data_IF_806005367297
#
_entry.id   IF_806005367297
#
_cell.length_a   1.000
_cell.length_b   1.000
_cell.length_c   1.000
_cell.angle_alpha   90.00
_cell.angle_beta   90.00
_cell.angle_gamma   90.00
#
_symmetry.space_group_name_H-M   'P 1'
#
loop_
_entity.id
_entity.type
_entity.pdbx_description
1 polymer ?
#
# COMPACT_ATOMS: atom_id res chain seq x y z
N UNK A 1 15.97 -4.44 -1.94
CA UNK A 1 15.96 -4.45 -3.30
C UNK A 1 15.35 -3.84 -4.14
N UNK A 2 15.69 -3.19 -4.75
CA UNK A 2 15.33 -2.08 -5.73
C UNK A 2 14.44 -2.49 -6.28
N UNK A 3 13.50 -1.27 -6.19
CA UNK A 3 11.66 -1.59 -6.35
C UNK A 3 11.28 -1.53 -8.29
N UNK A 4 12.22 -1.73 -8.64
CA UNK A 4 11.78 -1.92 -9.74
C UNK A 4 11.77 -3.08 -10.49
N UNK A 5 11.92 -4.53 -10.03
CA UNK A 5 11.93 -5.68 -10.53
C UNK A 5 11.05 -6.64 -10.44
N UNK A 6 10.02 -6.72 -9.81
CA UNK A 6 9.00 -6.94 -9.34
C UNK A 6 7.79 -6.58 -9.55
N UNK A 7 7.12 -7.40 -10.86
CA UNK A 7 6.23 -7.84 -11.97
C UNK A 7 4.89 -7.37 -11.35
N UNK A 8 4.23 -6.92 -11.60
CA UNK A 8 2.40 -7.15 -11.09
C UNK A 8 2.51 -8.50 -11.12
N UNK A 9 2.77 -8.82 -12.15
CA UNK A 9 1.83 -10.69 -12.48
C UNK A 9 2.96 -11.82 -11.15
N UNK A 10 3.86 -10.91 -10.69
CA UNK A 10 4.27 -11.83 -9.77
C UNK A 10 3.83 -11.66 -8.43
N UNK A 11 3.53 -10.40 -7.85
CA UNK A 11 2.39 -10.16 -7.07
C UNK A 11 1.30 -10.70 -7.01
N UNK A 12 0.47 -10.79 -8.45
CA UNK A 12 -0.63 -11.64 -8.49
C UNK A 12 -0.21 -13.11 -8.13
N UNK A 13 0.53 -13.80 -8.51
CA UNK A 13 1.20 -15.46 -8.48
C UNK A 13 1.22 -15.16 -6.95
N UNK A 14 2.17 -14.29 -6.65
CA UNK A 14 2.21 -14.73 -5.38
C UNK A 14 1.09 -14.72 -4.04
N UNK A 15 -0.04 -13.77 -4.21
CA UNK A 15 -1.40 -13.84 -3.83
C UNK A 15 -2.09 -15.10 -3.36
N UNK A 16 -2.26 -15.48 -5.05
CA UNK A 16 -2.69 -17.01 -5.51
C UNK A 16 -1.63 -17.67 -4.45
N UNK A 17 -0.32 -17.81 -4.35
CA UNK A 17 -0.24 -18.87 -3.21
C UNK A 17 -0.14 -18.71 -1.82
N UNK A 18 -0.56 -17.32 -1.45
CA UNK A 18 -0.74 -16.95 0.05
C UNK A 18 -2.06 -17.65 0.14
N UNK A 19 -3.63 -17.54 -0.74
CA UNK A 19 -4.64 -17.84 -0.46
C UNK A 19 -4.74 -19.69 -0.30
N UNK A 20 -3.99 -20.10 -1.03
CA UNK A 20 -3.66 -21.88 -1.18
C UNK A 20 -3.05 -21.97 -0.03
N UNK A 21 -2.09 -21.45 0.61
CA UNK A 21 -1.81 -21.84 2.13
C UNK A 21 -2.58 -21.24 2.93
N UNK A 22 -3.04 -20.33 3.27
CA UNK A 22 -4.64 -19.88 4.38
C UNK A 22 -5.31 -21.04 3.63
N UNK A 23 -5.80 -21.29 2.93
CA UNK A 23 -6.70 -22.88 3.01
C UNK A 23 -6.39 -23.94 3.59
N UNK A 24 -4.91 -24.10 3.24
CA UNK A 24 -4.11 -25.58 3.68
C UNK A 24 -3.96 -25.32 4.81
N UNK A 25 -3.75 -24.05 6.02
CA UNK A 25 -3.83 -24.10 7.09
C UNK A 25 -5.16 -24.39 7.87
N UNK A 26 -6.16 -23.88 6.89
CA UNK A 26 -7.52 -23.96 7.13
C UNK A 26 -8.49 -25.20 7.86
N UNK A 27 -7.86 -25.69 6.49
CA UNK A 27 -8.20 -26.91 6.25
C UNK A 27 -7.46 -28.49 7.36
N UNK A 28 -6.65 -28.15 7.73
CA UNK A 28 -5.99 -28.80 8.39
C UNK A 28 -5.01 -29.78 7.70
N UNK A 29 -4.35 -28.85 6.92
CA UNK A 29 -4.22 -29.52 5.19
C UNK A 29 -2.34 -30.28 5.85
N UNK A 30 -1.73 -31.66 5.15
CA UNK A 30 -0.78 -31.84 5.61
C UNK A 30 0.56 -30.72 5.47
N UNK A 31 1.22 -30.97 6.46
CA UNK A 31 2.23 -30.02 6.87
C UNK A 31 3.40 -29.69 5.65
N UNK A 32 3.53 -30.86 4.97
CA UNK A 32 4.39 -31.16 3.57
C UNK A 32 3.72 -30.25 2.64
N UNK A 33 2.72 -30.08 2.32
CA UNK A 33 2.26 -29.26 1.47
C UNK A 33 2.59 -27.69 1.79
N UNK A 34 1.78 -26.91 3.30
CA UNK A 34 2.51 -26.11 3.76
C UNK A 34 3.91 -25.82 3.59
N UNK A 35 4.73 -26.31 4.14
CA UNK A 35 6.17 -26.26 3.64
C UNK A 35 6.78 -26.22 2.18
N UNK A 36 5.65 -26.68 0.95
CA UNK A 36 6.24 -26.54 -0.53
C UNK A 36 5.79 -24.95 -1.11
N UNK A 37 4.01 -25.01 -0.49
CA UNK A 37 3.73 -23.68 -0.55
C UNK A 37 4.24 -22.41 0.10
N UNK A 38 5.09 -22.52 1.13
CA UNK A 38 6.11 -21.79 1.75
C UNK A 38 6.99 -21.75 1.12
N UNK A 39 8.04 -22.47 0.46
CA UNK A 39 8.85 -22.68 -0.65
C UNK A 39 8.84 -21.79 -1.63
N UNK A 40 7.57 -22.38 -2.22
CA UNK A 40 6.99 -21.41 -3.40
C UNK A 40 7.24 -19.88 -3.51
N UNK A 41 6.30 -19.59 -2.30
CA UNK A 41 6.17 -17.91 -1.70
C UNK A 41 7.75 -17.88 -1.92
N UNK A 42 8.37 -17.96 -1.15
CA UNK A 42 9.75 -17.32 -0.70
C UNK A 42 10.77 -17.57 -1.76
N UNK A 43 10.41 -18.31 -2.93
CA UNK A 43 11.38 -18.47 -4.59
C UNK A 43 10.76 -17.13 -5.04
N UNK A 44 9.08 -17.52 -5.04
CA UNK A 44 8.71 -16.12 -6.16
C UNK A 44 8.73 -14.45 -5.49
N UNK A 45 9.29 -14.44 -4.00
CA UNK A 45 9.10 -13.23 -3.24
C UNK A 45 10.75 -13.24 -2.85
N UNK A 46 11.79 -13.00 -3.41
CA UNK A 46 13.11 -12.72 -2.50
C UNK A 46 13.10 -11.61 -1.28
N UNK A 47 13.08 -12.65 -0.12
CA UNK A 47 13.08 -12.17 1.02
C UNK A 47 14.75 -12.35 1.97
N UNK A 48 14.94 -11.57 2.73
CA UNK A 48 16.24 -10.97 3.68
C UNK A 48 15.59 -12.04 4.85
N UNK A 49 16.32 -13.44 5.00
CA UNK A 49 16.12 -13.97 6.25
C UNK A 49 17.92 -13.81 6.76
N UNK A 50 18.92 -13.27 6.53
CA UNK A 50 20.16 -13.31 6.70
C UNK A 50 20.25 -14.72 6.83
N UNK A 51 20.74 -15.28 8.14
CA UNK A 51 21.56 -16.28 8.52
C UNK A 51 20.25 -17.58 9.10
N UNK A 52 19.34 -16.97 9.19
CA UNK A 52 18.03 -17.65 9.81
C UNK A 52 16.95 -18.37 8.56
N UNK A 53 16.60 -19.69 8.97
CA UNK A 53 15.88 -20.31 8.39
C UNK A 53 14.41 -19.79 7.88
N UNK A 54 14.28 -19.62 6.82
CA UNK A 54 12.86 -19.05 6.06
C UNK A 54 11.19 -19.68 7.55
N UNK A 55 10.73 -18.68 7.69
CA UNK A 55 9.40 -19.14 8.99
C UNK A 55 9.10 -19.80 8.04
N UNK A 56 8.08 -21.24 8.17
CA UNK A 56 7.20 -21.57 7.83
C UNK A 56 5.67 -20.24 7.89
N UNK A 57 4.71 -21.12 7.01
CA UNK A 57 3.11 -20.13 6.88
C UNK A 57 2.44 -20.99 7.32
N UNK A 58 2.69 -21.12 8.76
CA UNK A 58 1.44 -22.28 9.48
C UNK A 58 0.48 -21.29 10.48
N UNK A 59 0.67 -20.16 10.89
CA UNK A 59 -0.12 -18.69 11.47
C UNK A 59 -0.91 -17.64 10.72
N UNK A 60 -2.17 -18.02 10.73
CA UNK A 60 -2.92 -16.93 10.18
C UNK A 60 -2.58 -15.62 10.08
N UNK A 61 -2.48 -15.23 11.53
CA UNK A 61 -1.59 -13.42 11.87
C UNK A 61 -0.48 -13.43 10.93
N UNK A 62 0.74 -14.39 10.74
CA UNK A 62 1.57 -13.98 9.51
C UNK A 62 1.25 -14.44 8.38
N UNK A 63 0.37 -14.80 7.77
CA UNK A 63 -0.53 -15.10 6.26
C UNK A 63 -0.79 -13.65 6.27
N UNK A 64 -1.52 -13.22 7.19
CA UNK A 64 -1.99 -11.62 6.86
C UNK A 64 -0.86 -10.63 6.85
N UNK A 65 0.43 -10.82 7.57
CA UNK A 65 1.14 -9.50 7.82
C UNK A 65 1.60 -9.83 6.46
N UNK A 66 2.04 -10.83 5.58
CA UNK A 66 2.51 -10.83 4.48
C UNK A 66 1.52 -10.97 3.04
N UNK A 67 0.29 -10.71 3.09
CA UNK A 67 -0.93 -10.36 2.65
C UNK A 67 -0.73 -9.05 2.11
N UNK A 68 -0.26 -7.85 3.44
CA UNK A 68 -0.55 -6.41 3.56
C UNK A 68 0.86 -6.04 2.86
N UNK A 69 2.36 -6.81 3.04
CA UNK A 69 3.14 -6.37 2.42
C UNK A 69 3.19 -6.73 0.92
N UNK A 70 2.15 -7.73 0.57
CA UNK A 70 2.09 -7.30 -0.77
C UNK A 70 1.13 -6.24 -1.37
N UNK A 71 0.13 -5.61 -0.75
CA UNK A 71 -0.40 -4.52 -1.05
C UNK A 71 0.21 -3.42 -0.87
N UNK A 72 1.22 -3.48 -0.24
CA UNK A 72 1.80 -1.75 0.14
C UNK A 72 3.09 -2.23 -1.36
N UNK A 73 3.78 -3.26 -1.65
CA UNK A 73 4.58 -3.57 -2.70
C UNK A 73 3.51 -3.47 -3.79
N UNK A 74 2.29 -3.77 -4.13
CA UNK A 74 1.12 -3.18 -5.39
C UNK A 74 1.42 -1.51 -5.44
N UNK A 75 1.14 -1.10 -4.21
CA UNK A 75 1.01 0.54 -4.51
C UNK A 75 2.09 1.14 -4.67
N UNK A 76 3.47 0.70 -3.70
CA UNK A 76 4.49 1.61 -4.80
C UNK A 76 5.25 1.17 -6.04
N UNK A 77 4.49 0.01 -6.96
CA UNK A 77 4.61 -0.03 -8.00
C UNK A 77 3.92 0.58 -8.63
N UNK A 78 2.31 0.78 -8.55
CA UNK A 78 1.46 1.63 -9.27
C UNK A 78 2.23 3.15 -8.75
N UNK A 79 2.64 3.83 -7.58
CA UNK A 79 3.37 5.00 -7.65
C UNK A 79 4.77 5.10 -8.60
N UNK A 80 5.43 4.54 -8.68
CA UNK A 80 6.67 4.27 -9.49
C UNK A 80 5.79 4.50 -11.10
N UNK A 81 5.32 3.69 -11.53
CA UNK A 81 4.71 3.72 -12.92
C UNK A 81 3.81 5.18 -13.20
N UNK A 82 3.34 5.70 -12.12
CA UNK A 82 2.66 7.30 -12.48
C UNK A 82 4.26 8.28 -12.30
N UNK A 83 5.23 7.60 -11.80
CA UNK A 83 6.27 8.59 -11.55
C UNK A 83 7.14 8.64 -13.11
N UNK A 84 6.96 7.71 -13.38
CA UNK A 84 7.77 7.31 -14.69
C UNK A 84 7.22 7.82 -15.72
N UNK A 85 5.69 7.86 -15.95
CA UNK A 85 5.12 8.14 -17.32
C UNK A 85 4.76 10.01 -17.30
N UNK A 86 5.59 10.55 -17.34
CA UNK A 86 5.45 11.91 -18.14
C UNK A 86 6.86 12.92 -17.53
N UNK A 87 7.77 12.74 -18.72
CA UNK A 87 8.62 13.78 -18.79
C UNK A 87 8.55 14.59 -19.93
N UNK A 88 7.41 14.77 -20.53
CA UNK A 88 7.27 15.42 -21.96
C UNK A 88 7.39 16.63 -21.99
N UNK A 89 7.06 17.65 -21.08
CA UNK A 89 6.67 18.94 -21.25
C UNK A 89 7.71 19.48 -20.31
N UNK A 90 9.03 19.81 -20.75
CA UNK A 90 9.73 20.66 -20.41
C UNK A 90 9.35 22.23 -20.43
N UNK A 91 8.15 23.01 -19.91
CA UNK A 91 7.77 24.19 -19.82
C UNK A 91 7.24 24.33 -18.12
N UNK A 92 6.76 23.17 -17.87
CA UNK A 92 6.00 23.18 -16.25
C UNK A 92 7.28 22.26 -15.20
N UNK A 93 7.04 23.03 -13.75
CA UNK A 93 7.97 22.25 -12.85
C UNK A 93 7.68 20.82 -12.96
N UNK A 94 9.08 19.73 -12.22
CA UNK A 94 8.66 18.45 -11.99
C UNK A 94 7.64 18.53 -10.98
N UNK A 95 6.95 19.10 -10.06
CA UNK A 95 6.37 19.01 -8.91
C UNK A 95 4.92 19.32 -9.57
N UNK A 96 4.60 20.64 -10.43
CA UNK A 96 3.22 20.56 -10.61
C UNK A 96 3.02 19.17 -11.93
N UNK A 97 3.86 18.22 -12.44
CA UNK A 97 3.78 17.68 -13.48
C UNK A 97 3.34 16.04 -12.61
N UNK A 98 3.70 16.28 -11.61
CA UNK A 98 3.70 15.24 -10.60
C UNK A 98 2.32 14.92 -9.97
N UNK A 99 1.81 16.88 -9.34
CA UNK A 99 0.52 17.05 -8.72
C UNK A 99 -0.23 16.40 -10.05
N UNK A 100 -0.43 17.02 -11.34
CA UNK A 100 -1.04 17.09 -12.36
C UNK A 100 -1.50 15.07 -12.61
N UNK A 101 -0.63 13.66 -12.28
CA UNK A 101 -0.60 13.01 -12.60
C UNK A 101 -1.04 12.64 -11.27
N UNK A 102 -1.90 13.01 -9.90
CA UNK A 102 -2.16 12.51 -8.66
C UNK A 102 -3.59 12.77 -8.82
N UNK A 103 -4.24 13.93 -9.92
CA UNK A 103 -5.47 13.95 -10.24
C UNK A 103 -6.13 14.24 -8.96
N UNK A 104 -6.04 15.10 -7.90
CA UNK A 104 -6.49 15.73 -6.95
C UNK A 104 -6.07 16.96 -6.96
N UNK A 105 -7.37 17.64 -5.85
CA UNK A 105 -7.33 18.50 -5.45
C UNK A 105 -6.84 18.96 -4.05
N UNK A 106 -5.58 19.01 -3.96
CA UNK A 106 -4.76 19.42 -2.51
C UNK A 106 -5.24 21.24 -2.32
N UNK A 107 -5.45 20.82 -1.25
CA UNK A 107 -6.14 22.66 -0.76
C UNK A 107 -5.29 22.57 0.50
N UNK A 108 -4.84 23.53 0.73
CA UNK A 108 -3.97 24.17 2.28
C UNK A 108 -4.95 24.80 3.41
N UNK A 109 -5.84 24.18 4.21
CA UNK A 109 -6.45 24.35 5.08
C UNK A 109 -6.16 25.01 6.18
N UNK A 110 -6.21 26.72 6.91
CA UNK A 110 -5.60 27.43 7.77
C UNK A 110 -5.66 27.04 9.62
N UNK A 111 -4.96 26.64 10.15
CA UNK A 111 -4.70 26.01 11.62
C UNK A 111 -6.26 26.52 12.56
N UNK A 112 -6.50 27.41 12.40
CA UNK A 112 -7.79 28.21 12.89
C UNK A 112 -9.18 27.50 13.04
N UNK A 113 -9.46 26.38 12.24
CA UNK A 113 -10.31 25.59 12.02
C UNK A 113 -10.34 24.36 13.13
N UNK A 114 -9.23 24.30 13.75
CA UNK A 114 -9.35 22.90 14.75
C UNK A 114 -9.85 22.93 16.69
N UNK A 115 -10.63 24.05 16.56
CA UNK A 115 -12.12 24.06 17.61
C UNK A 115 -13.34 24.11 17.36
N UNK A 116 -13.58 22.79 17.90
CA UNK A 116 -15.29 22.66 17.94
C UNK A 116 -16.03 22.08 16.42
N UNK A 117 -15.43 20.47 16.11
CA UNK A 117 -17.01 19.60 16.19
C UNK A 117 -16.78 18.51 17.10
N UNK A 118 -17.76 19.00 17.43
CA UNK A 118 -18.63 17.40 18.40
C UNK A 118 -18.66 16.38 17.59
N UNK A 119 -18.74 15.32 17.55
CA UNK A 119 -19.10 14.25 16.89
C UNK A 119 -20.76 13.68 17.06
N UNK A 120 -20.99 14.42 15.93
CA UNK A 120 -22.22 14.96 15.45
C UNK A 120 -22.61 13.13 14.31
N UNK A 121 -22.97 12.16 15.11
CA UNK A 121 -23.21 10.58 14.47
C UNK A 121 -23.65 10.64 12.43
N UNK A 122 -23.15 9.49 12.68
CA UNK A 122 -24.16 9.10 11.61
C UNK A 122 -23.60 8.51 10.19
N UNK A 123 -21.69 8.79 9.85
CA UNK A 123 -21.65 8.45 8.37
C UNK A 123 -19.70 8.69 8.44
N UNK A 124 -19.33 7.71 8.90
CA UNK A 124 -17.95 7.29 8.61
C UNK A 124 -17.23 7.65 7.48
N UNK A 125 -16.96 8.71 6.84
CA UNK A 125 -16.04 9.27 5.97
C UNK A 125 -14.85 8.93 6.35
N UNK A 126 -14.13 8.15 6.38
CA UNK A 126 -12.38 8.03 6.93
C UNK A 126 -12.04 9.18 6.59
N UNK A 127 -11.57 10.62 6.72
CA UNK A 127 -10.96 11.36 6.54
C UNK A 127 -9.50 11.21 6.91
N UNK A 128 -9.25 10.62 6.10
CA UNK A 128 -7.20 10.25 6.36
C UNK A 128 -6.59 11.14 6.67
N UNK A 129 -5.68 12.13 7.89
CA UNK A 129 -5.20 13.45 7.96
C UNK A 129 -3.66 12.73 8.33
N UNK A 130 -2.98 13.67 7.62
CA UNK A 130 -1.00 13.59 7.63
C UNK A 130 -1.03 14.65 8.67
N UNK A 131 -1.14 14.29 10.33
CA UNK A 131 -0.47 14.88 10.66
C UNK A 131 0.59 15.15 10.88
N UNK A 132 1.67 15.94 10.55
CA UNK A 132 2.82 16.51 10.47
C UNK A 132 3.37 16.92 11.94
N UNK A 133 4.28 15.89 12.37
CA UNK A 133 4.67 16.68 13.97
C UNK A 133 5.45 18.16 13.64
N UNK A 134 4.97 18.81 14.04
CA UNK A 134 5.94 20.61 13.73
C UNK A 134 6.99 20.58 14.67
N UNK A 135 7.56 19.81 15.49
CA UNK A 135 8.60 20.15 16.41
C UNK A 135 10.01 20.13 15.61
N UNK A 136 9.74 19.43 14.15
CA UNK A 136 11.47 19.03 13.89
C UNK A 136 11.17 19.54 12.15
N UNK A 137 9.86 20.61 11.79
CA UNK A 137 10.07 21.46 10.94
C UNK A 137 8.92 22.17 10.74
N UNK A 138 9.45 23.75 10.72
CA UNK A 138 8.42 24.68 10.85
C UNK A 138 7.13 25.01 9.26
N UNK A 139 6.35 23.76 9.63
CA UNK A 139 5.49 23.17 9.09
C UNK A 139 4.27 23.84 8.75
N UNK A 140 3.68 24.94 7.77
CA UNK A 140 2.57 25.59 8.13
C UNK A 140 0.90 25.22 7.96
N UNK A 141 1.60 24.38 6.78
CA UNK A 141 -0.06 23.68 6.85
C UNK A 141 -0.31 21.99 6.80
N UNK A 142 -1.24 21.74 7.03
CA UNK A 142 -1.86 19.99 7.55
C UNK A 142 -2.78 20.02 6.14
N UNK A 143 -2.45 18.45 5.42
CA UNK A 143 -3.50 18.60 4.52
C UNK A 143 -4.52 17.67 4.93
N UNK A 144 -5.65 17.87 4.18
CA UNK A 144 -6.90 17.02 4.04
C UNK A 144 -7.60 16.36 2.74
N UNK A 145 -7.37 15.14 2.39
CA UNK A 145 -7.90 14.40 1.29
C UNK A 145 -9.18 14.55 1.16
N UNK A 146 -9.75 14.68 0.67
CA UNK A 146 -11.58 14.23 0.30
C UNK A 146 -11.32 13.16 -1.30
N UNK A 147 -11.87 12.38 -1.35
CA UNK A 147 -11.50 11.01 -2.45
C UNK A 147 -13.39 11.34 -2.81
N UNK A 148 -13.49 11.64 -4.31
CA UNK A 148 -14.63 11.38 -4.97
C UNK A 148 -14.46 10.59 -6.22
N UNK A 149 -15.58 9.54 -5.67
CA UNK A 149 -15.29 8.28 -6.51
C UNK A 149 -17.00 8.36 -7.47
N UNK A 150 -16.85 8.48 -8.92
CA UNK A 150 -17.77 8.29 -9.68
C UNK A 150 -17.88 7.11 -9.77
N UNK A 151 -18.85 6.28 -9.43
CA UNK A 151 -19.43 5.14 -9.62
C UNK A 151 -20.35 4.92 -10.74
N UNK A 152 -19.19 4.53 -11.74
CA UNK A 152 -20.48 4.10 -13.08
C UNK A 152 -21.14 3.15 -13.25
N UNK A 153 -22.35 2.89 -12.85
CA UNK A 153 -23.40 2.26 -12.93
C UNK A 153 -23.73 2.00 -14.47
N UNK A 154 -23.62 0.72 -15.09
CA UNK A 154 -23.86 0.31 -16.59
C UNK A 154 -22.88 0.76 -17.87
#
# INVERSE_FOLDING_TARGET
MPLGKLSKRQIQSAYSILNEVQQAVSDSGSESQILDLSNRFYTLIPHDFGMKKPPLLNNLEYIQAKVQMLDNLLDIEVAYSLLRGGNEDGDKDPIDINYEKLRTDIKVRAKECFSHNKVAQGKTQRERYIVYDVAQVNLKYLLKLKFNYKTSLW
#
